data_IF_476597906357
#
_entry.id   IF_476597906357
#
_cell.length_a   1.000
_cell.length_b   1.000
_cell.length_c   1.000
_cell.angle_alpha   90.00
_cell.angle_beta   90.00
_cell.angle_gamma   90.00
#
_symmetry.space_group_name_H-M   'P 1'
#
loop_
_entity.id
_entity.type
_entity.pdbx_description
1 polymer ?
#
# COMPACT_ATOMS: atom_id res chain seq x y z
N UNK A 1 -20.42 22.92 -5.37
CA UNK A 1 -21.82 23.15 -5.79
C UNK A 1 -22.42 21.31 -4.82
N UNK A 2 -23.07 22.55 -3.92
CA UNK A 2 -23.83 21.72 -2.86
C UNK A 2 -25.01 21.19 -3.84
N UNK A 3 -24.78 19.31 -3.00
CA UNK A 3 -26.11 18.57 -3.68
C UNK A 3 -27.00 18.62 -2.15
N UNK A 4 -27.76 18.99 -2.99
CA UNK A 4 -29.23 18.61 -1.89
C UNK A 4 -29.44 17.95 -1.05
N UNK A 5 -29.81 17.10 -0.08
CA UNK A 5 -30.59 15.83 0.10
C UNK A 5 -32.15 15.74 0.19
N UNK A 6 -32.34 14.33 -0.14
CA UNK A 6 -33.84 14.50 0.28
C UNK A 6 -33.58 13.65 1.20
N UNK A 7 -34.71 13.58 2.10
CA UNK A 7 -34.83 12.94 3.33
C UNK A 7 -34.48 11.10 3.23
N UNK A 8 -34.89 10.46 2.30
CA UNK A 8 -35.14 8.87 1.95
C UNK A 8 -33.76 8.67 0.96
N UNK A 9 -33.21 9.28 0.63
CA UNK A 9 -31.95 8.95 -0.64
C UNK A 9 -30.44 9.64 -0.10
N UNK A 10 -30.02 8.71 1.30
CA UNK A 10 -28.78 8.92 1.65
C UNK A 10 -27.69 9.13 0.53
N UNK A 11 -27.39 10.51 -0.15
CA UNK A 11 -26.24 10.60 -0.99
C UNK A 11 -25.17 11.27 -0.59
N UNK A 12 -23.87 11.14 -1.04
CA UNK A 12 -22.59 11.35 -0.14
C UNK A 12 -22.67 12.63 -1.07
N UNK A 13 -22.24 13.49 -0.01
CA UNK A 13 -22.07 15.19 -0.18
C UNK A 13 -20.38 15.02 -0.59
N UNK A 14 -19.70 15.65 -1.22
CA UNK A 14 -18.19 15.83 -1.55
C UNK A 14 -18.46 17.57 -1.28
N UNK A 15 -18.24 18.38 -0.34
CA UNK A 15 -18.17 19.83 -0.49
C UNK A 15 -16.56 20.09 -0.55
N UNK A 16 -16.06 20.09 -2.03
CA UNK A 16 -14.81 20.53 -2.21
C UNK A 16 -14.09 21.17 -1.37
N UNK A 17 -14.95 22.44 -1.02
CA UNK A 17 -13.83 24.15 -0.45
C UNK A 17 -13.64 23.46 1.08
N UNK A 18 -14.09 22.84 2.30
CA UNK A 18 -14.08 21.82 3.47
C UNK A 18 -12.90 20.76 3.20
N UNK A 19 -13.24 20.15 2.18
CA UNK A 19 -11.95 18.98 1.42
C UNK A 19 -10.97 19.64 1.68
N UNK A 20 -10.55 20.83 0.77
CA UNK A 20 -9.59 21.31 0.68
C UNK A 20 -8.82 21.97 1.79
N UNK A 21 -9.59 22.77 2.72
CA UNK A 21 -9.37 23.47 3.82
C UNK A 21 -8.75 22.13 4.80
N UNK A 22 -9.65 21.11 4.84
CA UNK A 22 -8.85 20.42 5.80
C UNK A 22 -7.42 19.63 5.37
N UNK A 23 -7.71 19.02 4.06
CA UNK A 23 -6.34 18.64 3.16
C UNK A 23 -5.33 19.76 3.46
N UNK A 24 -5.34 20.87 3.52
CA UNK A 24 -4.48 22.31 3.78
C UNK A 24 -4.21 22.17 5.58
N UNK A 25 -5.02 21.95 6.23
CA UNK A 25 -4.94 22.05 7.83
C UNK A 25 -3.88 20.62 8.00
N UNK A 26 -4.07 19.48 7.80
CA UNK A 26 -3.62 18.33 7.58
C UNK A 26 -2.22 18.52 7.16
N UNK A 27 -1.80 18.88 6.31
CA UNK A 27 -0.60 19.11 5.37
C UNK A 27 0.35 20.29 6.60
N UNK A 28 -0.40 21.19 6.80
CA UNK A 28 0.40 21.97 7.60
C UNK A 28 0.98 21.38 9.15
N UNK A 29 0.03 20.67 9.77
CA UNK A 29 -0.35 19.75 10.46
C UNK A 29 1.46 19.02 10.51
N UNK A 30 0.75 17.59 9.18
CA UNK A 30 2.21 17.02 8.73
C UNK A 30 3.50 17.76 8.72
N UNK A 31 3.68 19.10 8.02
CA UNK A 31 4.86 19.66 7.66
C UNK A 31 5.45 20.55 9.46
N UNK A 32 4.94 20.31 10.47
CA UNK A 32 5.04 21.45 11.72
C UNK A 32 5.54 20.01 12.19
N UNK A 33 5.04 18.65 11.91
CA UNK A 33 5.94 17.40 12.97
C UNK A 33 6.76 17.00 12.10
N UNK A 34 7.22 17.17 11.15
CA UNK A 34 8.15 16.44 10.40
C UNK A 34 9.41 17.57 9.85
N UNK A 35 10.84 17.17 10.00
CA UNK A 35 11.80 18.07 9.74
C UNK A 35 12.09 17.77 8.41
N UNK A 36 11.00 18.24 7.21
CA UNK A 36 10.84 17.69 5.96
C UNK A 36 11.48 18.72 5.17
N UNK A 37 12.31 19.08 4.35
CA UNK A 37 12.50 20.08 3.44
C UNK A 37 11.37 20.20 2.40
N UNK A 38 10.77 18.98 1.62
CA UNK A 38 10.30 19.26 0.54
C UNK A 38 8.56 18.24 0.88
N UNK A 39 7.80 18.14 0.13
CA UNK A 39 6.71 17.02 0.10
C UNK A 39 6.12 16.61 -1.31
N UNK A 40 6.10 15.20 -1.31
CA UNK A 40 5.28 14.59 -2.19
C UNK A 40 3.85 14.01 -2.26
N UNK A 41 2.90 14.42 -2.97
CA UNK A 41 1.40 13.65 -2.56
C UNK A 41 1.99 12.56 -3.65
N UNK A 42 1.63 11.38 -3.32
CA UNK A 42 1.39 9.94 -4.22
C UNK A 42 0.10 9.46 -4.54
N UNK A 43 -0.37 9.16 -5.76
CA UNK A 43 -1.51 9.18 -6.12
C UNK A 43 -1.82 7.50 -6.77
N UNK A 44 -2.22 6.39 -6.42
CA UNK A 44 -2.84 5.46 -6.84
C UNK A 44 -3.40 5.37 -8.83
N UNK A 45 -2.68 4.71 -9.28
CA UNK A 45 -3.49 4.80 -10.85
C UNK A 45 -5.15 3.85 -10.78
N UNK A 46 -6.10 3.59 -11.51
CA UNK A 46 -6.80 3.17 -12.24
C UNK A 46 -6.79 1.76 -11.95
N UNK A 47 -5.54 1.26 -12.72
CA UNK A 47 -5.18 0.06 -12.28
C UNK A 47 -4.21 -0.57 -11.69
N UNK A 48 -3.79 -1.96 -11.41
CA UNK A 48 -2.96 -2.51 -10.54
C UNK A 48 -2.74 -3.61 -11.42
N UNK A 49 -0.93 -3.86 -11.51
CA UNK A 49 -0.68 -5.35 -11.73
C UNK A 49 -1.55 -6.44 -10.84
N UNK A 50 -1.96 -6.53 -9.81
CA UNK A 50 -2.05 -7.29 -9.06
C UNK A 50 -3.42 -7.80 -9.76
N UNK A 51 -4.13 -7.09 -10.46
CA UNK A 51 -5.26 -8.12 -11.32
C UNK A 51 -4.72 -8.92 -12.30
N UNK A 52 -3.56 -8.56 -12.74
CA UNK A 52 -3.08 -10.10 -13.86
C UNK A 52 -2.53 -11.01 -13.03
N UNK A 53 -2.17 -10.60 -11.65
CA UNK A 53 -1.69 -11.61 -10.60
C UNK A 53 -2.70 -12.79 -9.75
N UNK A 54 -3.77 -11.97 -9.53
CA UNK A 54 -4.55 -12.93 -8.88
C UNK A 54 -5.97 -11.84 -8.84
N UNK A 55 -6.96 -13.17 -10.28
CA UNK A 55 -8.09 -11.80 -11.40
C UNK A 55 -9.03 -11.18 -9.66
N UNK A 56 -8.82 -11.97 -8.89
CA UNK A 56 -9.96 -11.67 -7.80
C UNK A 56 -9.43 -10.58 -6.56
N UNK A 57 -8.19 -10.18 -7.08
CA UNK A 57 -7.73 -8.97 -5.83
C UNK A 57 -8.89 -8.07 -5.93
N UNK A 58 -9.15 -7.40 -4.99
CA UNK A 58 -10.37 -6.72 -4.56
C UNK A 58 -11.68 -6.39 -5.01
N UNK A 59 -11.84 -8.10 -5.20
CA UNK A 59 -13.29 -8.72 -5.97
C UNK A 59 -14.32 -8.26 -5.29
N UNK A 60 -14.15 -8.58 -3.99
CA UNK A 60 -14.87 -8.08 -2.87
C UNK A 60 -15.31 -7.34 -2.51
N UNK A 61 -14.44 -5.96 -3.00
CA UNK A 61 -14.69 -4.49 -3.01
C UNK A 61 -16.32 -4.71 -3.22
N UNK A 62 -17.45 -4.04 -2.50
CA UNK A 62 -18.59 -3.09 -3.51
C UNK A 62 -18.12 -2.33 -4.23
N UNK A 63 -19.27 -2.33 -5.39
CA UNK A 63 -18.91 -1.15 -6.57
C UNK A 63 -19.63 0.18 -5.23
N UNK A 64 -18.83 0.68 -4.27
CA UNK A 64 -19.09 1.38 -3.66
C UNK A 64 -19.48 2.65 -4.95
N UNK A 65 -21.02 3.51 -4.04
CA UNK A 65 -21.23 4.68 -4.93
C UNK A 65 -19.82 5.38 -4.81
N UNK A 66 -19.20 5.96 -6.26
CA UNK A 66 -18.06 7.11 -5.60
C UNK A 66 -18.87 8.28 -5.04
N UNK A 67 -17.80 8.87 -4.09
CA UNK A 67 -18.68 10.35 -3.64
C UNK A 67 -19.19 11.23 -5.24
N UNK A 68 -20.16 11.80 -5.79
CA UNK A 68 -20.00 12.63 -6.39
C UNK A 68 -18.94 13.62 -6.49
N UNK A 69 -18.19 13.93 -7.32
CA UNK A 69 -17.35 15.23 -7.18
C UNK A 69 -15.48 14.42 -7.03
N UNK A 70 -15.83 13.18 -6.44
CA UNK A 70 -14.41 12.69 -6.24
C UNK A 70 -13.33 13.35 -7.37
N UNK A 71 -13.68 12.80 -8.86
CA UNK A 71 -12.38 12.52 -9.50
C UNK A 71 -11.73 14.49 -9.63
N UNK A 72 -13.07 15.06 -9.82
CA UNK A 72 -12.48 16.56 -9.31
C UNK A 72 -12.24 16.96 -8.26
N UNK A 73 -12.36 16.54 -6.97
CA UNK A 73 -11.89 16.77 -6.06
C UNK A 73 -9.91 16.20 -6.13
N UNK A 74 -9.74 15.12 -6.20
CA UNK A 74 -8.47 14.95 -6.50
C UNK A 74 -7.47 15.60 -7.51
N UNK A 75 -8.56 16.36 -8.65
CA UNK A 75 -7.51 17.08 -9.48
C UNK A 75 -7.48 18.68 -8.86
N UNK A 76 -8.09 18.94 -7.95
CA UNK A 76 -7.82 20.59 -7.02
C UNK A 76 -6.75 20.13 -6.14
N UNK A 77 -7.14 19.29 -6.03
CA UNK A 77 -5.59 18.52 -4.96
C UNK A 77 -4.75 18.44 -5.22
N UNK A 78 -4.19 18.16 -6.52
CA UNK A 78 -2.69 17.75 -7.32
C UNK A 78 -2.72 19.02 -7.83
N UNK A 79 -3.52 19.67 -8.51
CA UNK A 79 -3.33 21.34 -8.67
C UNK A 79 -3.00 22.10 -7.46
N UNK A 80 -3.33 21.71 -6.57
CA UNK A 80 -2.95 23.02 -5.38
C UNK A 80 -1.57 22.17 -4.52
N UNK A 81 -1.36 20.68 -4.64
CA UNK A 81 0.36 20.14 -4.61
C UNK A 81 1.09 21.10 -5.38
N UNK A 82 0.88 21.21 -6.99
CA UNK A 82 1.74 21.59 -7.17
C UNK A 82 1.77 22.85 -7.05
N UNK A 83 0.75 24.32 -6.92
CA UNK A 83 0.85 25.77 -6.38
C UNK A 83 1.66 25.94 -5.62
N UNK A 84 1.62 25.23 -4.56
CA UNK A 84 2.48 24.69 -3.43
C UNK A 84 4.07 23.92 -3.40
N UNK A 85 4.36 24.07 -4.71
CA UNK A 85 5.71 23.74 -5.31
C UNK A 85 6.28 22.06 -4.43
N UNK A 86 5.20 21.43 -4.21
CA UNK A 86 4.81 19.96 -4.04
C UNK A 86 5.03 19.10 -5.28
N UNK A 87 5.77 17.74 -4.87
CA UNK A 87 5.99 16.80 -5.83
C UNK A 87 4.67 16.05 -5.77
N UNK A 88 4.08 15.69 -7.39
CA UNK A 88 2.79 14.76 -7.40
C UNK A 88 3.30 13.69 -8.13
N UNK A 89 2.49 12.52 -7.66
CA UNK A 89 3.26 11.05 -8.38
C UNK A 89 1.92 10.49 -8.38
N UNK A 90 2.43 9.83 -9.74
CA UNK A 90 0.84 8.91 -9.93
C UNK A 90 1.80 8.04 -11.21
N UNK A 91 2.36 7.01 -10.84
CA UNK A 91 3.06 5.95 -11.52
C UNK A 91 1.81 4.90 -12.13
N UNK A 92 1.67 4.36 -13.59
CA UNK A 92 1.16 3.71 -14.11
C UNK A 92 0.96 1.93 -13.47
N UNK A 93 0.31 0.95 -13.78
CA UNK A 93 -0.39 -0.24 -12.90
C UNK A 93 0.22 -0.32 -11.91
N UNK A 94 0.13 0.88 -11.23
CA UNK A 94 0.53 0.26 -9.36
C UNK A 94 -0.38 1.26 -8.70
N UNK A 95 -0.43 1.06 -7.27
CA UNK A 95 -1.59 1.69 -6.11
C UNK A 95 -0.88 2.74 -5.55
N UNK A 96 -1.04 3.90 -4.62
CA UNK A 96 -0.21 4.75 -4.43
C UNK A 96 1.14 4.19 -3.33
N UNK A 97 0.89 3.02 -2.37
CA UNK A 97 1.53 2.21 -1.53
C UNK A 97 2.96 1.80 -2.46
N UNK A 98 2.51 1.08 -4.02
CA UNK A 98 3.78 0.83 -4.45
C UNK A 98 4.87 1.81 -4.81
N UNK A 99 3.83 3.21 -5.48
CA UNK A 99 4.15 3.95 -5.89
C UNK A 99 5.78 4.48 -4.49
N UNK A 100 4.83 4.95 -3.57
CA UNK A 100 5.31 5.08 -2.46
C UNK A 100 6.92 4.36 -1.99
N UNK A 101 6.51 2.91 -1.92
CA UNK A 101 7.93 1.61 -1.89
C UNK A 101 8.69 1.97 -3.45
N UNK A 102 8.71 2.13 -4.32
CA UNK A 102 9.32 2.23 -4.73
C UNK A 102 10.23 3.55 -5.28
N UNK A 103 9.68 4.72 -4.97
CA UNK A 103 10.47 6.38 -4.38
C UNK A 103 10.79 5.92 -3.41
N UNK A 104 10.69 5.50 -2.45
CA UNK A 104 11.49 5.07 -1.34
C UNK A 104 13.08 5.43 -1.09
N UNK A 105 13.64 6.24 -0.77
CA UNK A 105 15.02 6.81 -0.13
C UNK A 105 14.98 6.38 1.49
N UNK A 106 16.35 6.45 1.54
CA UNK A 106 16.88 6.61 3.37
C UNK A 106 16.84 8.02 3.54
N UNK A 107 16.54 8.62 2.93
CA UNK A 107 16.16 10.16 3.25
C UNK A 107 14.98 10.39 3.77
N UNK A 108 13.90 9.38 2.96
CA UNK A 108 12.39 9.82 3.03
C UNK A 108 11.63 9.57 4.18
N UNK A 109 10.55 9.85 4.39
CA UNK A 109 9.92 9.90 5.34
C UNK A 109 8.24 9.49 4.57
N UNK A 110 7.74 7.99 4.78
CA UNK A 110 6.81 7.62 4.43
C UNK A 110 5.48 8.42 5.28
N UNK A 111 4.83 9.16 5.25
CA UNK A 111 3.43 9.66 6.37
C UNK A 111 2.52 8.58 6.03
N UNK A 112 1.81 7.66 6.51
CA UNK A 112 0.43 7.46 6.27
C UNK A 112 0.11 6.31 7.48
N UNK A 113 -1.50 6.17 8.08
CA UNK A 113 -1.73 5.14 8.52
C UNK A 113 -1.74 3.64 8.03
N UNK A 114 -1.57 3.47 6.88
CA UNK A 114 -2.11 2.37 6.44
C UNK A 114 -0.42 1.28 6.87
N UNK A 115 -1.01 0.18 7.69
CA UNK A 115 -0.30 -0.90 7.79
C UNK A 115 0.47 -1.81 6.96
N UNK A 116 0.03 -1.55 5.62
CA UNK A 116 0.10 -2.38 4.76
C UNK A 116 2.17 -1.77 4.29
N UNK A 117 2.11 -0.28 4.40
CA UNK A 117 3.62 0.38 4.58
C UNK A 117 4.58 0.12 5.39
N UNK A 118 3.62 -0.97 6.20
CA UNK A 118 5.51 -1.37 7.14
C UNK A 118 6.18 -2.34 6.20
N UNK A 119 5.56 -3.09 5.21
CA UNK A 119 6.27 -3.92 4.20
C UNK A 119 7.41 -3.01 3.86
N UNK A 120 7.69 -1.59 3.63
CA UNK A 120 8.69 -1.22 3.26
C UNK A 120 9.98 -1.05 4.18
N UNK A 121 11.22 -0.98 4.05
CA UNK A 121 12.30 -0.44 4.86
C UNK A 121 12.25 0.94 4.93
N UNK A 122 12.61 1.85 5.94
CA UNK A 122 12.86 3.09 5.64
C UNK A 122 12.08 3.64 7.11
N UNK A 123 11.97 5.11 6.80
CA UNK A 123 10.91 5.79 7.80
C UNK A 123 9.56 5.77 7.79
N UNK A 124 9.10 5.55 8.71
CA UNK A 124 7.42 5.81 8.35
C UNK A 124 6.97 6.53 10.15
N UNK A 125 6.46 7.76 9.39
CA UNK A 125 5.35 8.31 9.98
C UNK A 125 3.88 7.72 10.37
N UNK A 126 3.87 7.61 11.52
CA UNK A 126 2.63 7.18 11.65
C UNK A 126 2.12 7.37 13.24
N UNK A 127 1.23 7.50 13.44
CA UNK A 127 0.58 7.51 15.03
C UNK A 127 1.22 8.62 15.76
N UNK A 128 1.82 10.28 15.35
CA UNK A 128 2.48 11.17 15.36
C UNK A 128 3.78 10.93 15.68
N UNK A 129 4.49 9.85 15.11
CA UNK A 129 6.12 9.33 15.50
C UNK A 129 6.66 8.92 14.14
N UNK A 130 7.64 9.11 14.20
CA UNK A 130 8.77 8.50 13.08
C UNK A 130 9.37 7.80 14.04
N UNK A 131 8.98 6.26 13.04
CA UNK A 131 9.73 4.96 13.33
C UNK A 131 10.69 4.36 12.20
N UNK A 132 11.61 3.55 12.75
CA UNK A 132 12.52 3.21 11.34
C UNK A 132 11.86 1.61 11.50
N UNK A 133 11.52 1.44 10.27
CA UNK A 133 11.51 0.10 9.86
C UNK A 133 12.60 -0.52 9.47
N UNK A 134 13.30 -1.55 9.67
CA UNK A 134 14.40 -2.51 9.28
C UNK A 134 13.98 -3.22 8.14
N UNK A 135 15.09 -3.33 7.48
CA UNK A 135 14.83 -4.16 6.42
C UNK A 135 14.39 -5.45 6.86
N UNK A 136 14.68 -6.11 7.89
CA UNK A 136 14.27 -7.45 8.75
C UNK A 136 12.50 -7.11 9.08
N UNK A 137 12.12 -6.09 9.82
CA UNK A 137 11.32 -6.19 10.28
C UNK A 137 10.29 -5.82 8.86
N UNK A 138 10.30 -5.01 7.96
CA UNK A 138 10.04 -5.29 6.54
C UNK A 138 9.43 -6.47 5.31
N UNK A 139 10.44 -7.56 6.02
CA UNK A 139 10.72 -8.30 5.46
C UNK A 139 9.78 -9.37 6.33
N UNK A 140 9.81 -9.29 7.57
CA UNK A 140 9.01 -10.09 8.59
C UNK A 140 7.38 -9.67 8.07
N UNK A 141 7.20 -8.44 7.98
CA UNK A 141 5.59 -7.95 7.70
C UNK A 141 5.32 -8.68 6.75
N UNK A 142 6.39 -8.36 5.25
CA UNK A 142 5.63 -8.92 4.09
C UNK A 142 5.41 -10.24 3.91
N UNK A 143 5.89 -11.41 4.63
CA UNK A 143 5.73 -12.90 4.74
C UNK A 143 4.87 -13.10 5.56
N UNK A 144 4.81 -12.30 6.91
CA UNK A 144 3.56 -12.13 7.56
C UNK A 144 2.46 -12.41 6.47
N UNK A 145 1.97 -10.98 6.00
CA UNK A 145 1.02 -10.75 5.04
C UNK A 145 0.86 -11.60 4.17
N UNK A 146 1.99 -12.19 4.02
CA UNK A 146 1.71 -13.52 2.33
C UNK A 146 1.59 -14.93 2.90
N UNK A 147 1.78 -14.62 4.46
CA UNK A 147 0.78 -15.96 4.99
C UNK A 147 -0.48 -15.82 5.41
N UNK A 148 -1.17 -14.75 5.95
CA UNK A 148 -2.39 -14.34 6.39
C UNK A 148 -3.01 -13.74 5.72
N UNK A 149 -2.85 -13.24 3.93
CA UNK A 149 -3.93 -12.99 3.55
C UNK A 149 -4.44 -11.41 3.77
N UNK A 150 -4.81 -11.04 2.94
CA UNK A 150 -5.79 -9.27 3.21
C UNK A 150 -7.25 -9.88 2.85
N UNK A 151 -8.00 -9.65 3.66
CA UNK A 151 -9.65 -9.67 3.67
C UNK A 151 -10.19 -8.66 2.61
N UNK A 152 -9.31 -7.67 3.12
CA UNK A 152 -9.63 -6.08 2.79
C UNK A 152 -9.60 -6.20 1.03
N UNK A 153 -8.47 -6.82 0.07
CA UNK A 153 -7.68 -6.66 -0.59
C UNK A 153 -8.27 -8.77 -1.78
N UNK A 154 -8.67 -9.16 -1.09
CA UNK A 154 -9.09 -10.69 -0.88
C UNK A 154 -8.33 -10.86 -1.56
N UNK A 155 -7.40 -11.54 -0.97
CA UNK A 155 -6.52 -12.35 -0.82
C UNK A 155 -6.33 -13.53 -0.30
N UNK A 156 -6.54 -15.02 0.40
CA UNK A 156 -6.92 -15.51 1.64
C UNK A 156 -5.43 -16.08 2.23
N UNK A 157 -4.42 -15.49 1.61
CA UNK A 157 -3.15 -16.13 2.21
C UNK A 157 -3.23 -17.74 2.36
N UNK A 158 -2.54 -18.35 3.45
CA UNK A 158 -2.30 -19.84 3.59
C UNK A 158 -3.41 -20.19 4.47
N UNK A 159 -4.24 -21.09 3.69
CA UNK A 159 -5.14 -21.40 4.87
C UNK A 159 -4.96 -22.38 5.95
N UNK A 160 -5.93 -21.63 7.26
CA UNK A 160 -5.46 -22.13 8.61
C UNK A 160 -4.45 -20.97 8.92
N UNK A 161 -3.67 -20.15 8.66
CA UNK A 161 -2.54 -19.32 9.17
C UNK A 161 -3.09 -17.75 9.34
N UNK A 162 -3.31 -17.62 10.95
CA UNK A 162 -3.92 -15.84 11.06
C UNK A 162 -2.33 -15.24 11.76
N UNK A 163 -2.65 -14.17 12.11
CA UNK A 163 -1.70 -13.49 13.08
C UNK A 163 -0.45 -14.06 13.52
N UNK A 164 -1.15 -14.71 14.72
CA UNK A 164 -0.25 -15.82 16.06
C UNK A 164 0.48 -17.15 15.30
N UNK A 165 -0.38 -17.29 13.96
CA UNK A 165 0.18 -18.46 13.49
C UNK A 165 1.81 -18.24 11.89
N UNK A 166 1.00 -16.87 11.91
CA UNK A 166 2.25 -16.25 10.85
C UNK A 166 3.94 -16.30 11.72
N UNK A 167 3.28 -15.38 12.83
CA UNK A 167 4.35 -14.84 14.09
C UNK A 167 4.95 -15.87 14.04
N UNK A 168 4.59 -17.40 14.45
CA UNK A 168 4.94 -18.58 15.15
C UNK A 168 5.89 -19.00 13.97
N UNK A 169 5.28 -18.93 12.62
CA UNK A 169 6.04 -19.55 11.36
C UNK A 169 7.41 -19.01 11.16
N UNK A 170 7.59 -17.42 11.39
CA UNK A 170 8.28 -16.94 11.37
C UNK A 170 9.36 -16.42 12.57
N UNK A 171 9.11 -16.64 13.73
CA UNK A 171 9.62 -16.69 14.47
C UNK A 171 11.36 -16.63 14.71
N UNK A 172 11.61 -17.32 13.69
CA UNK A 172 13.54 -18.24 13.82
C UNK A 172 14.00 -17.82 12.26
N UNK A 173 13.05 -16.78 11.79
CA UNK A 173 14.05 -16.24 10.69
C UNK A 173 14.28 -15.20 10.69
N UNK A 174 15.87 -15.02 10.44
CA UNK A 174 16.42 -13.70 10.21
C UNK A 174 17.10 -13.47 9.02
N UNK A 175 16.66 -13.98 7.80
CA UNK A 175 17.10 -14.08 6.42
C UNK A 175 15.83 -14.36 5.42
N UNK A 176 15.89 -13.52 4.10
CA UNK A 176 14.90 -13.14 3.80
C UNK A 176 14.63 -15.02 2.97
N UNK A 177 15.85 -15.62 2.79
CA UNK A 177 15.93 -16.69 2.35
C UNK A 177 15.38 -17.86 3.07
N UNK A 178 15.36 -17.44 4.65
CA UNK A 178 14.98 -18.57 5.94
C UNK A 178 13.13 -17.78 6.07
N UNK A 179 12.42 -16.78 5.74
CA UNK A 179 11.45 -16.61 5.70
C UNK A 179 10.37 -16.82 4.57
N UNK A 180 11.42 -16.95 3.15
CA UNK A 180 10.55 -17.81 2.31
C UNK A 180 10.38 -19.63 2.02
N UNK A 181 11.95 -19.60 2.89
CA UNK A 181 11.42 -21.60 2.77
C UNK A 181 10.43 -21.83 3.86
N UNK A 182 10.17 -21.07 5.04
CA UNK A 182 9.13 -21.32 5.91
C UNK A 182 7.85 -21.14 5.58
N UNK A 183 7.72 -19.81 4.52
CA UNK A 183 6.72 -19.65 3.73
C UNK A 183 5.40 -20.85 3.49
N UNK A 184 7.19 -21.10 2.29
CA UNK A 184 6.52 -22.29 1.39
C UNK A 184 6.50 -23.65 2.12
N UNK A 185 6.67 -24.26 3.21
CA UNK A 185 7.18 -25.46 4.10
C UNK A 185 5.72 -25.05 4.59
N UNK A 186 4.94 -23.82 4.87
CA UNK A 186 4.07 -23.49 5.49
C UNK A 186 2.60 -23.89 4.66
N UNK A 187 2.61 -23.65 3.53
CA UNK A 187 1.92 -23.92 2.33
C UNK A 187 1.87 -25.32 2.02
N UNK A 188 3.07 -25.73 1.80
CA UNK A 188 2.86 -27.14 1.45
C UNK A 188 2.07 -27.73 2.50
N UNK A 189 2.22 -28.05 3.69
CA UNK A 189 1.45 -28.45 5.18
C UNK A 189 0.28 -28.50 4.98
N UNK A 190 -0.65 -27.49 4.35
CA UNK A 190 -1.90 -27.06 3.96
C UNK A 190 -2.00 -27.30 2.87
N UNK A 191 -1.71 -28.36 2.14
CA UNK A 191 -2.28 -28.95 0.66
C UNK A 191 -1.51 -27.61 -0.33
N UNK A 192 -1.17 -27.23 -0.47
CA UNK A 192 -0.57 -25.84 -1.44
C UNK A 192 0.06 -25.95 -2.11
N UNK A 193 0.99 -25.24 -2.98
CA UNK A 193 1.96 -25.34 -4.08
C UNK A 193 2.34 -24.21 -3.65
N UNK A 194 4.20 -24.37 -3.93
CA UNK A 194 4.90 -23.10 -4.11
C UNK A 194 4.51 -22.00 -5.16
N UNK A 195 3.90 -22.76 -5.84
CA UNK A 195 3.30 -21.36 -6.46
C UNK A 195 2.09 -20.82 -6.31
N UNK A 196 1.29 -21.10 -5.75
CA UNK A 196 -0.13 -20.55 -5.31
C UNK A 196 0.94 -19.74 -4.08
N UNK A 197 1.66 -20.37 -3.34
CA UNK A 197 2.71 -19.06 -2.03
C UNK A 197 3.17 -17.70 -2.73
N UNK A 198 3.42 -18.15 -3.86
CA UNK A 198 4.43 -16.93 -5.00
C UNK A 198 2.99 -16.17 -5.64
N UNK A 199 1.68 -16.47 -5.96
CA UNK A 199 0.28 -15.58 -6.13
C UNK A 199 0.49 -14.32 -5.18
N UNK A 200 0.19 -15.36 -4.06
CA UNK A 200 -0.23 -14.56 -2.27
C UNK A 200 1.06 -13.74 -1.95
N UNK A 201 2.35 -13.73 -1.91
CA UNK A 201 3.52 -13.46 -2.48
C UNK A 201 3.50 -11.69 -2.96
N UNK A 202 3.20 -11.78 -4.25
CA UNK A 202 3.00 -11.01 -5.13
C UNK A 202 1.85 -10.00 -5.05
N UNK A 203 0.74 -10.46 -4.42
CA UNK A 203 -0.78 -9.97 -4.12
C UNK A 203 -0.31 -8.70 -2.71
N UNK A 204 0.51 -9.36 -1.70
CA UNK A 204 1.14 -8.63 -0.51
C UNK A 204 2.26 -7.87 -0.73
N UNK A 205 2.94 -7.74 -2.02
CA UNK A 205 4.52 -7.37 -2.12
C UNK A 205 4.17 -5.68 -2.77
N UNK A 206 4.34 -4.54 -1.36
CA UNK A 206 4.70 -3.49 -1.97
C UNK A 206 5.70 -3.53 -2.46
N UNK A 207 5.59 -3.20 -3.90
CA UNK A 207 6.67 -3.05 -5.00
C UNK A 207 8.13 -1.57 -4.18
N UNK A 208 9.44 -2.29 -4.24
CA UNK A 208 10.49 -1.37 -3.89
C UNK A 208 11.48 -0.62 -4.57
N UNK A 209 12.41 0.00 -4.50
CA UNK A 209 13.06 1.03 -5.31
C UNK A 209 13.97 -0.73 -6.17
N UNK A 210 14.09 -0.19 -7.62
CA UNK A 210 14.49 -1.21 -8.24
C UNK A 210 13.31 -2.33 -8.64
N UNK A 211 12.37 -2.28 -8.49
CA UNK A 211 11.05 -3.07 -8.60
C UNK A 211 9.85 -2.74 -9.38
N UNK A 212 10.10 -1.40 -10.48
CA UNK A 212 9.71 -1.17 -11.63
C UNK A 212 10.31 -0.09 -12.30
N UNK A 213 10.53 -0.72 -13.70
CA UNK A 213 10.45 0.05 -14.78
C UNK A 213 9.93 1.56 -15.12
N UNK A 214 10.73 2.47 -14.77
CA UNK A 214 9.94 4.06 -15.34
C UNK A 214 10.09 4.32 -16.65
N UNK A 215 10.86 3.17 -17.52
CA UNK A 215 10.88 3.59 -18.64
C UNK A 215 9.39 3.27 -20.00
N UNK A 216 9.10 1.88 -19.29
CA UNK A 216 7.80 1.41 -19.69
C UNK A 216 6.84 1.32 -19.11
N UNK A 217 6.56 1.60 -17.89
CA UNK A 217 5.61 1.93 -17.23
C UNK A 217 5.14 0.55 -15.83
N UNK A 218 5.75 -0.45 -15.84
CA UNK A 218 5.99 -1.35 -16.00
C UNK A 218 6.59 -2.09 -14.51
N UNK A 219 5.76 -2.87 -13.91
CA UNK A 219 5.85 -3.55 -12.07
C UNK A 219 7.03 -4.99 -12.59
N UNK A 220 8.25 -4.90 -11.75
CA UNK A 220 8.84 -5.72 -11.94
C UNK A 220 8.68 -7.21 -10.86
N UNK A 221 7.63 -7.51 -11.12
CA UNK A 221 7.22 -8.68 -10.14
C UNK A 221 8.19 -9.59 -9.26
N UNK A 222 7.89 -9.18 -8.48
CA UNK A 222 8.53 -9.95 -7.15
C UNK A 222 9.05 -11.37 -7.28
N UNK A 223 9.94 -11.90 -7.20
CA UNK A 223 10.98 -13.55 -7.11
C UNK A 223 11.17 -13.68 -6.06
N UNK A 224 10.83 -15.30 -5.80
CA UNK A 224 11.72 -15.71 -4.70
C UNK A 224 13.16 -15.58 -4.59
N UNK A 225 13.69 -15.25 -3.26
CA UNK A 225 14.93 -15.56 -3.31
C UNK A 225 15.43 -17.00 -3.35
N UNK A 226 16.43 -16.72 -4.04
CA UNK A 226 17.51 -18.02 -4.41
C UNK A 226 18.31 -18.51 -3.40
N UNK A 227 18.70 -19.66 -3.17
CA UNK A 227 19.82 -20.38 -2.59
C UNK A 227 21.16 -19.81 -3.21
#
# INVERSE_FOLDING_TARGET
HDIEWEPDDWQRICRHGDAIALFQDAMADLMAALPAFSLALVFGDRTTFRYGVYPQYKGNRKKEQKVPGWPSLVQRVEALARSCGWMVWRLPNVEADDTCGILASRRDIIASKDKDLLTIPGYIYRDGAVQLQTRLDADLAFYGQTLTGDKSDNYPGCPGIGEKGAEKVLARCHTELEMWQAVVKAYQKAGKSAAEAIVQARCARILRPGEYNMADGMPILWRPPVA
#
